data_IF_733341315612
#
_entry.id   IF_733341315612
#
_cell.length_a   1.000
_cell.length_b   1.000
_cell.length_c   1.000
_cell.angle_alpha   90.00
_cell.angle_beta   90.00
_cell.angle_gamma   90.00
#
_symmetry.space_group_name_H-M   'P 1'
#
loop_
_entity.id
_entity.type
_entity.pdbx_description
1 polymer ?
#
# COMPACT_ATOMS: atom_id res chain seq x y z
N UNK A 1 5.13 -6.27 -12.73
CA UNK A 1 4.97 -5.17 -12.11
C UNK A 1 4.09 -4.82 -11.13
N UNK A 2 2.97 -4.68 -10.75
CA UNK A 2 2.16 -5.22 -9.75
C UNK A 2 2.85 -5.95 -8.60
N UNK A 3 2.81 -6.72 -8.88
CA UNK A 3 3.63 -8.38 -7.98
C UNK A 3 5.11 -7.66 -7.36
N UNK A 4 5.98 -6.75 -8.08
CA UNK A 4 7.32 -6.47 -7.96
C UNK A 4 6.83 -4.85 -6.90
N UNK A 5 5.80 -4.45 -7.06
CA UNK A 5 5.44 -2.81 -6.26
C UNK A 5 5.04 -3.25 -5.15
N UNK A 6 4.52 -4.38 -4.58
CA UNK A 6 3.51 -4.98 -3.69
C UNK A 6 4.72 -5.48 -2.98
N UNK A 7 5.95 -6.66 -3.07
CA UNK A 7 6.90 -6.91 -2.23
C UNK A 7 7.65 -5.84 -2.11
N UNK A 8 7.77 -5.02 -2.48
CA UNK A 8 8.89 -3.49 -2.21
C UNK A 8 7.83 -2.93 -1.57
N UNK A 9 6.75 -2.51 -1.59
CA UNK A 9 5.88 -2.15 -0.37
C UNK A 9 5.96 -2.77 0.89
N UNK A 10 5.83 -4.01 0.68
CA UNK A 10 5.58 -4.99 1.88
C UNK A 10 7.18 -5.05 2.84
N UNK A 11 8.36 -4.94 1.99
CA UNK A 11 9.74 -4.99 2.58
C UNK A 11 10.22 -3.67 3.45
N UNK A 12 9.64 -2.50 2.47
CA UNK A 12 10.13 -1.46 3.00
C UNK A 12 8.97 -0.13 3.52
N UNK A 13 8.19 -0.77 3.82
CA UNK A 13 6.71 -0.50 4.78
C UNK A 13 6.69 1.25 5.41
N UNK A 14 7.95 0.67 6.25
CA UNK A 14 8.45 1.70 7.45
C UNK A 14 9.36 2.89 6.80
N UNK A 15 10.26 2.77 5.55
CA UNK A 15 10.82 3.72 5.13
C UNK A 15 10.06 4.47 3.86
N UNK A 16 8.99 4.07 3.46
CA UNK A 16 8.30 4.75 2.61
C UNK A 16 7.14 5.88 2.93
N UNK A 17 7.49 6.95 2.71
CA UNK A 17 7.05 8.56 2.95
C UNK A 17 5.37 8.44 1.78
N UNK A 18 5.03 8.58 2.25
CA UNK A 18 3.39 8.79 1.35
C UNK A 18 2.98 10.34 1.36
N UNK A 19 2.18 10.84 0.75
CA UNK A 19 1.32 12.39 0.91
C UNK A 19 0.46 12.26 1.69
N UNK A 20 0.29 13.17 2.40
CA UNK A 20 -0.83 13.56 3.44
C UNK A 20 -2.53 13.09 2.91
N UNK A 21 -2.41 13.06 1.65
CA UNK A 21 -3.38 13.12 0.92
C UNK A 21 -3.92 11.52 0.89
N UNK A 22 -2.75 10.64 0.83
CA UNK A 22 -2.56 9.29 0.58
C UNK A 22 -2.63 8.45 1.93
N UNK A 23 -1.79 9.13 3.09
CA UNK A 23 -1.90 8.64 4.67
C UNK A 23 -3.64 9.06 4.59
N UNK A 24 -4.09 9.91 4.86
CA UNK A 24 -5.48 9.78 5.26
C UNK A 24 -6.57 9.37 4.28
N UNK A 25 -6.25 8.21 3.34
CA UNK A 25 -7.14 7.02 2.60
C UNK A 25 -6.98 6.19 3.44
N UNK A 26 -5.50 5.74 3.48
CA UNK A 26 -4.62 4.59 4.24
C UNK A 26 -5.34 4.19 5.27
N UNK A 27 -5.65 5.63 6.56
CA UNK A 27 -6.24 5.45 7.46
C UNK A 27 -7.55 4.95 7.39
N UNK A 28 -8.18 6.08 6.95
CA UNK A 28 -9.99 5.34 6.34
C UNK A 28 -10.01 3.88 5.72
N UNK A 29 -9.13 3.74 5.00
CA UNK A 29 -9.29 2.28 4.66
C UNK A 29 -9.16 1.35 6.08
N UNK A 30 -8.23 1.71 6.35
CA UNK A 30 -7.63 0.53 7.51
C UNK A 30 -8.90 0.82 8.33
N UNK A 31 -9.15 1.73 9.00
CA UNK A 31 -10.47 1.67 10.26
C UNK A 31 -12.17 0.88 9.56
N UNK A 32 -11.92 1.54 8.39
CA UNK A 32 -13.28 0.48 7.48
C UNK A 32 -13.13 -0.71 7.56
N UNK A 33 -11.89 -1.27 7.10
CA UNK A 33 -12.14 -2.56 7.06
C UNK A 33 -11.53 -3.17 8.62
N UNK A 34 -11.08 -2.65 9.37
CA UNK A 34 -11.35 -3.58 10.89
C UNK A 34 -12.87 -3.65 11.42
N UNK A 35 -13.37 -2.61 11.42
CA UNK A 35 -15.00 -2.34 11.73
C UNK A 35 -15.64 -3.00 10.98
N UNK A 36 -15.16 -3.62 9.72
CA UNK A 36 -16.38 -4.44 9.21
C UNK A 36 -15.82 -5.98 9.72
N UNK A 37 -14.38 -6.21 9.90
CA UNK A 37 -13.81 -7.63 10.42
C UNK A 37 -14.55 -7.46 11.83
N UNK A 38 -14.80 -6.67 12.28
CA UNK A 38 -15.21 -6.97 13.92
C UNK A 38 -16.58 -7.40 14.06
N UNK A 39 -17.51 -6.28 13.28
CA UNK A 39 -18.89 -6.66 12.87
C UNK A 39 -19.33 -7.78 12.25
N UNK A 40 -18.23 -8.35 11.57
CA UNK A 40 -18.73 -9.64 10.79
C UNK A 40 -18.18 -10.88 11.68
N UNK A 41 -17.20 -10.62 13.03
CA UNK A 41 -16.53 -11.23 13.90
C UNK A 41 -15.71 -12.31 12.98
N UNK A 42 -15.08 -11.60 11.74
CA UNK A 42 -13.43 -12.25 11.36
C UNK A 42 -12.50 -12.70 11.65
N UNK A 43 -12.28 -13.61 12.27
CA UNK A 43 -11.07 -13.49 13.50
C UNK A 43 -9.50 -13.31 12.36
N UNK A 44 -9.54 -12.42 11.70
CA UNK A 44 -7.98 -11.57 10.60
C UNK A 44 -7.67 -10.83 11.59
N UNK A 45 -6.27 -10.89 11.39
CA UNK A 45 -5.06 -9.84 11.91
C UNK A 45 -5.05 -9.14 10.72
N UNK A 46 -5.35 -7.48 10.40
CA UNK A 46 -4.50 -6.60 9.61
C UNK A 46 -2.97 -6.52 10.16
N UNK A 47 -2.20 -6.48 8.76
CA UNK A 47 -0.94 -5.72 8.65
C UNK A 47 -0.82 -4.42 8.96
N UNK A 48 0.15 -3.69 8.84
CA UNK A 48 0.30 -2.68 8.55
C UNK A 48 -0.46 -1.33 7.69
N UNK A 49 -1.50 -0.54 8.50
CA UNK A 49 -1.96 -0.02 7.42
C UNK A 49 -2.24 0.01 6.02
N UNK A 50 -0.56 1.19 5.56
CA UNK A 50 -0.16 1.46 4.24
C UNK A 50 -0.03 -0.31 3.61
N UNK A 51 0.29 -1.44 4.07
CA UNK A 51 -0.08 -2.77 3.59
C UNK A 51 -0.94 -2.96 3.40
N UNK A 52 -1.95 -2.69 4.02
CA UNK A 52 -3.52 -3.51 3.46
C UNK A 52 -3.76 -2.48 2.04
N UNK A 53 -3.41 -1.31 2.84
CA UNK A 53 -4.26 -0.39 1.24
C UNK A 53 -3.42 -0.85 0.02
N UNK A 54 -2.27 -1.16 0.03
CA UNK A 54 -1.49 -1.36 -1.10
C UNK A 54 -1.96 -2.71 -1.96
N UNK A 55 -1.72 -3.85 -0.91
CA UNK A 55 -2.76 -4.75 -1.16
C UNK A 55 -3.90 -4.70 -2.03
N UNK A 56 -4.93 -3.99 -1.10
CA UNK A 56 -5.93 -3.70 -1.74
C UNK A 56 -6.12 -2.84 -3.17
N UNK A 57 -5.40 -1.77 -3.02
CA UNK A 57 -5.00 -1.27 -4.17
C UNK A 57 -4.35 -1.88 -5.34
N UNK A 58 -3.58 -2.68 -5.40
CA UNK A 58 -3.03 -3.28 -6.07
C UNK A 58 -3.23 -5.18 -6.93
N UNK A 59 -4.26 -5.35 -5.97
CA UNK A 59 -5.05 -6.61 -5.88
C UNK A 59 -6.52 -6.34 -6.86
N UNK A 60 -7.55 -5.50 -6.10
CA UNK A 60 -8.69 -5.10 -6.25
C UNK A 60 -9.07 -3.58 -6.97
N UNK A 61 -8.34 -2.70 -6.48
CA UNK A 61 -7.94 -1.27 -7.34
C UNK A 61 -8.04 -1.05 -9.03
N UNK A 62 -8.79 0.17 -9.39
CA UNK A 62 -8.78 0.76 -10.67
C UNK A 62 -7.34 0.99 -11.05
N UNK A 63 -7.27 0.96 -12.30
CA UNK A 63 -5.91 1.79 -12.92
C UNK A 63 -5.62 3.21 -11.91
N UNK A 64 -6.49 3.58 -12.35
CA UNK A 64 -6.31 5.16 -11.94
C UNK A 64 -5.68 4.43 -9.96
N UNK A 65 -6.34 3.89 -9.37
CA UNK A 65 -6.24 3.93 -8.09
C UNK A 65 -4.34 3.09 -7.79
N UNK A 66 -4.31 2.77 -8.97
CA UNK A 66 -3.02 1.83 -9.13
C UNK A 66 -2.06 3.21 -9.12
N UNK A 67 -2.36 3.89 -10.06
CA UNK A 67 -1.14 5.13 -10.51
C UNK A 67 -1.29 6.05 -9.64
N UNK A 68 -2.63 6.33 -9.30
CA UNK A 68 -2.38 7.21 -7.92
C UNK A 68 -1.27 6.95 -6.22
N UNK A 69 -1.61 5.54 -6.38
CA UNK A 69 -0.73 4.86 -5.46
C UNK A 69 0.90 5.25 -5.36
N UNK A 70 1.09 4.80 -6.81
CA UNK A 70 2.23 4.98 -7.34
C UNK A 70 2.73 6.55 -7.54
N UNK A 71 2.11 7.35 -7.68
CA UNK A 71 2.51 8.95 -8.11
C UNK A 71 2.58 9.70 -6.76
N UNK A 72 2.18 9.01 -5.10
CA UNK A 72 1.58 9.29 -3.80
C UNK A 72 2.85 9.21 -3.20
N UNK A 73 4.19 8.05 -3.64
CA UNK A 73 4.98 7.49 -3.10
C UNK A 73 6.27 8.51 -3.33
N UNK A 74 6.66 9.48 -2.23
CA UNK A 74 7.43 10.50 -2.26
C UNK A 74 8.81 9.98 -2.34
N UNK A 75 9.51 8.92 -2.38
CA UNK A 75 10.61 8.31 -2.85
C UNK A 75 10.62 7.58 -4.17
N UNK A 76 11.81 8.34 -5.03
CA UNK A 76 11.87 7.51 -6.29
C UNK A 76 12.11 6.35 -5.99
N UNK A 77 12.14 5.47 -7.04
CA UNK A 77 12.14 3.87 -7.01
C UNK A 77 12.61 3.72 -8.23
N UNK A 78 13.37 2.91 -8.36
CA UNK A 78 14.11 2.40 -9.56
C UNK A 78 13.99 0.54 -9.70
N UNK A 79 13.93 0.30 -10.84
CA UNK A 79 13.98 -1.02 -11.21
C UNK A 79 15.63 -1.30 -11.63
N UNK A 80 16.26 -2.14 -10.62
CA UNK A 80 17.52 -2.38 -11.46
C UNK A 80 17.37 -4.09 -11.06
N UNK A 81 17.80 -4.40 -12.05
CA UNK A 81 17.93 -6.50 -12.13
C UNK A 81 16.44 -7.13 -11.74
N UNK A 82 15.54 -6.82 -12.23
CA UNK A 82 13.91 -7.29 -11.87
C UNK A 82 13.70 -7.16 -10.03
N UNK A 83 14.59 -6.08 -9.98
CA UNK A 83 14.05 -5.50 -7.88
C UNK A 83 13.98 -4.41 -7.76
N UNK A 84 13.01 -3.90 -7.18
CA UNK A 84 12.77 -2.44 -7.22
C UNK A 84 13.53 -2.34 -5.94
N UNK A 85 13.99 -1.19 -5.97
CA UNK A 85 15.08 -0.03 -4.52
C UNK A 85 14.46 1.31 -4.91
N UNK A 86 15.18 1.71 -3.68
CA UNK A 86 15.09 3.05 -3.64
C UNK A 86 16.44 3.92 -4.27
N UNK A 87 16.05 5.06 -5.13
CA UNK A 87 17.02 5.90 -6.22
C UNK A 87 18.27 6.41 -4.93
N UNK A 88 19.55 6.39 -5.04
CA UNK A 88 20.21 6.94 -4.29
C UNK A 88 20.13 8.45 -4.46
#
# INVERSE_FOLDING_TARGET
>A
MRELLLVFIENNAEEIRVSDKLQAKIERHYAMTNTLLEHYKVATKLDKPFIEYARYVLTRGSFTEQHALAESIQQKIQLKTSRLSFTE
#
